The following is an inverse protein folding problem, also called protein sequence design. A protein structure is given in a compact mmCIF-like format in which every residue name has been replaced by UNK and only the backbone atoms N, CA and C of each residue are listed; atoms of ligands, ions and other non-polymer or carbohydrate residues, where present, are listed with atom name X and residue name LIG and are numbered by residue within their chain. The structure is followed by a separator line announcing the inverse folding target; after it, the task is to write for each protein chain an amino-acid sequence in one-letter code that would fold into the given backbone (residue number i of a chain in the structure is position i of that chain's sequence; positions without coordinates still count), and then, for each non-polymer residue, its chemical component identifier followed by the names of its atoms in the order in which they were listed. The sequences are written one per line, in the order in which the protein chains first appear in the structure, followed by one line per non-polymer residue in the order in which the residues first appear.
data_IF_855183079917
#
_entry.id   IF_855183079917
#
_cell.length_a   1.000
_cell.length_b   1.000
_cell.length_c   1.000
_cell.angle_alpha   90.00
_cell.angle_beta   90.00
_cell.angle_gamma   90.00
#
_symmetry.space_group_name_H-M   'P 1'
#
loop_
_entity.id
_entity.type
_entity.pdbx_description
1 polymer ?
#
# COMPACT_ATOMS: atom_id res chain seq x y z
N UNK A 1 -9.49 14.28 7.43
CA UNK A 1 -10.14 15.58 7.28
C UNK A 1 -9.66 16.36 5.78
N UNK A 2 -11.45 16.15 4.87
CA UNK A 2 -11.41 15.73 3.66
C UNK A 2 -10.80 17.48 3.18
N UNK A 3 -11.34 18.72 4.02
CA UNK A 3 -11.07 19.88 3.46
C UNK A 3 -9.59 20.20 3.24
N UNK A 4 -8.31 19.28 3.99
CA UNK A 4 -6.98 19.58 3.02
C UNK A 4 -6.82 19.65 2.19
N UNK A 5 -6.10 20.81 1.23
CA UNK A 5 -6.35 19.94 0.07
C UNK A 5 -4.13 19.60 0.01
N UNK A 6 -4.42 18.48 -1.04
CA UNK A 6 -3.25 17.35 -1.58
C UNK A 6 -2.32 18.48 -2.01
N UNK A 7 -1.01 17.80 -2.07
CA UNK A 7 0.28 18.49 -2.25
C UNK A 7 0.41 18.99 -3.99
N UNK A 8 -1.05 17.81 -4.44
CA UNK A 8 -0.68 17.94 -6.07
C UNK A 8 -1.86 19.51 -6.74
N UNK A 9 -2.76 19.51 -5.54
CA UNK A 9 -3.89 20.71 -5.47
C UNK A 9 -3.59 21.95 -5.35
N UNK A 10 -1.83 21.99 -4.23
CA UNK A 10 -1.37 23.25 -3.76
C UNK A 10 -0.20 23.55 -4.29
N UNK A 11 -0.26 22.84 -5.86
CA UNK A 11 0.58 23.57 -7.19
C UNK A 11 1.82 22.55 -7.43
N UNK A 12 1.76 21.73 -7.19
CA UNK A 12 2.73 20.47 -7.57
C UNK A 12 2.14 19.57 -8.25
N UNK A 13 1.77 19.60 -9.57
CA UNK A 13 0.74 18.57 -10.18
C UNK A 13 1.82 17.20 -10.12
N UNK A 14 0.95 16.08 -10.42
CA UNK A 14 1.25 14.96 -10.19
C UNK A 14 2.20 14.28 -9.22
N UNK A 15 2.71 15.15 -7.76
CA UNK A 15 2.92 14.55 -6.31
C UNK A 15 1.47 13.88 -6.10
N UNK A 16 2.34 12.58 -5.25
CA UNK A 16 1.65 12.02 -4.80
C UNK A 16 2.52 10.78 -4.25
N UNK A 17 2.43 10.80 -2.77
CA UNK A 17 3.46 10.45 -1.66
C UNK A 17 2.65 9.49 -0.68
N UNK A 18 1.85 7.96 -1.15
CA UNK A 18 1.02 7.43 -0.28
C UNK A 18 1.57 6.27 0.45
N UNK A 19 1.08 6.19 1.77
CA UNK A 19 1.78 5.00 2.56
C UNK A 19 1.48 3.97 1.83
N UNK A 20 1.71 2.39 2.19
CA UNK A 20 1.16 1.54 1.93
C UNK A 20 1.18 0.19 3.11
N UNK A 21 0.34 -0.43 3.37
CA UNK A 21 0.30 -2.12 4.10
C UNK A 21 -0.01 -2.80 3.56
N UNK A 22 0.84 -4.13 3.69
CA UNK A 22 0.36 -5.54 3.28
C UNK A 22 0.90 -6.68 4.15
N UNK A 23 0.58 -7.90 3.17
CA UNK A 23 1.28 -9.22 3.67
C UNK A 23 1.82 -9.77 2.58
N UNK A 24 2.80 -9.92 3.32
CA UNK A 24 3.96 -11.26 2.63
C UNK A 24 4.28 -12.31 3.15
N UNK A 25 4.36 -13.48 1.96
CA UNK A 25 4.98 -14.65 2.40
C UNK A 25 6.02 -14.92 1.66
N UNK A 26 6.36 -15.64 2.58
CA UNK A 26 8.01 -16.96 1.60
C UNK A 26 7.83 -16.74 -0.01
N UNK A 27 9.37 -16.28 -0.58
CA UNK A 27 8.87 -16.72 -2.11
C UNK A 27 8.36 -17.98 -2.77
N UNK A 28 8.04 -19.09 -2.48
CA UNK A 28 7.79 -19.82 -2.67
C UNK A 28 6.78 -20.71 -2.44
N UNK A 29 5.72 -20.07 -1.22
CA UNK A 29 4.73 -20.29 -0.95
C UNK A 29 3.76 -21.02 -2.15
N UNK A 30 2.88 -22.04 -2.01
CA UNK A 30 1.81 -22.01 -2.90
C UNK A 30 1.07 -21.49 -3.23
N UNK A 31 0.48 -20.85 -4.56
CA UNK A 31 -0.56 -20.20 -5.11
C UNK A 31 -1.69 -20.49 -4.27
N UNK A 32 -2.35 -21.60 -4.09
CA UNK A 32 -3.46 -22.09 -3.07
C UNK A 32 -3.26 -21.66 -1.55
N UNK A 33 -2.07 -21.50 -0.62
CA UNK A 33 -1.89 -21.01 -0.21
C UNK A 33 -2.06 -19.04 -0.05
N UNK A 34 -1.50 -18.48 -0.74
CA UNK A 34 -2.02 -17.29 -1.27
C UNK A 34 -3.00 -17.00 -1.49
N UNK A 35 -3.69 -17.51 -2.08
CA UNK A 35 -4.81 -17.46 -2.94
C UNK A 35 -6.09 -17.46 -1.05
N UNK A 36 -5.59 -18.68 -0.34
CA UNK A 36 -6.51 -18.80 0.96
C UNK A 36 -5.85 -17.73 1.80
N UNK A 37 -5.19 -17.29 1.68
CA UNK A 37 -4.61 -15.96 2.94
C UNK A 37 -4.91 -14.68 2.57
N UNK A 38 -5.40 -14.39 1.07
CA UNK A 38 -5.78 -13.44 0.19
C UNK A 38 -7.58 -13.09 0.72
N UNK A 39 -8.13 -14.22 0.90
CA UNK A 39 -9.61 -14.83 0.96
C UNK A 39 -9.65 -14.04 2.82
N UNK A 40 -8.60 -14.63 3.49
CA UNK A 40 -8.96 -14.54 4.90
C UNK A 40 -8.55 -12.94 4.81
N UNK A 41 -7.72 -12.69 4.42
CA UNK A 41 -7.32 -10.73 4.86
C UNK A 41 -8.58 -10.06 3.96
N UNK A 42 -9.55 -9.98 3.33
CA UNK A 42 -10.31 -9.50 2.69
C UNK A 42 -11.85 -9.96 3.68
N UNK A 43 -11.77 -10.79 4.08
CA UNK A 43 -13.10 -10.90 5.18
C UNK A 43 -12.78 -10.23 6.35
N UNK A 44 -10.73 -10.47 6.97
CA UNK A 44 -11.18 -9.53 8.41
C UNK A 44 -11.11 -7.87 8.18
N UNK A 45 -10.61 -7.98 6.66
CA UNK A 45 -10.97 -6.08 6.30
C UNK A 45 -12.26 -6.01 5.85
N UNK A 46 -12.80 -7.17 5.91
CA UNK A 46 -14.10 -6.61 5.68
C UNK A 46 -15.58 -6.57 7.23
N UNK A 47 -14.84 -7.06 7.75
CA UNK A 47 -15.29 -6.56 9.33
C UNK A 47 -15.22 -5.33 10.21
N UNK A 48 -16.92 -4.63 9.66
CA UNK A 48 -16.89 -2.98 10.02
C UNK A 48 -16.55 -2.71 10.95
N UNK A 49 -16.39 -3.30 12.17
CA UNK A 49 -15.37 -2.98 13.72
C UNK A 49 -13.97 -2.54 12.95
N UNK A 50 -13.17 -3.71 12.44
CA UNK A 50 -11.70 -3.44 11.67
C UNK A 50 -11.65 -2.65 10.90
N UNK A 51 -12.60 -1.97 9.51
CA UNK A 51 -12.16 -0.96 9.19
C UNK A 51 -12.47 0.66 9.59
N UNK A 52 -13.72 0.45 11.00
CA UNK A 52 -13.65 2.13 11.62
C UNK A 52 -12.75 2.14 12.55
N UNK A 53 -11.70 0.95 12.89
CA UNK A 53 -10.46 0.89 13.48
C UNK A 53 -9.25 1.62 13.05
N UNK A 54 -9.29 0.83 11.76
CA UNK A 54 -8.52 1.25 10.91
C UNK A 54 -8.62 2.84 10.05
N UNK A 55 -10.05 3.55 10.06
CA UNK A 55 -10.27 4.31 9.20
C UNK A 55 -9.75 5.62 10.46
N UNK A 56 -10.09 5.13 11.86
CA UNK A 56 -9.88 5.89 12.95
C UNK A 56 -8.41 6.71 13.16
N UNK A 57 -7.64 5.21 12.90
CA UNK A 57 -6.25 5.70 12.69
C UNK A 57 -5.59 6.51 11.13
N UNK A 58 -6.21 6.88 10.50
CA UNK A 58 -5.76 7.76 9.50
C UNK A 58 -5.70 6.41 8.30
N UNK A 59 -5.90 4.85 8.35
CA UNK A 59 -6.05 3.81 7.14
C UNK A 59 -7.13 3.97 6.24
N UNK A 60 -6.72 4.07 4.92
CA UNK A 60 -7.90 3.74 4.33
C UNK A 60 -8.22 2.02 3.57
N UNK A 61 -8.86 1.29 3.79
CA UNK A 61 -8.81 -0.22 3.59
C UNK A 61 -9.07 -0.20 2.01
N UNK A 62 -7.85 -1.04 1.48
CA UNK A 62 -7.80 -1.31 -0.16
C UNK A 62 -7.72 -2.75 0.17
N UNK A 63 -8.83 -3.18 -0.59
CA UNK A 63 -8.89 -5.16 -1.06
C UNK A 63 -8.42 -4.97 -2.62
N UNK A 64 -7.09 -6.00 -2.69
CA UNK A 64 -6.78 -6.10 -3.75
C UNK A 64 -6.21 -8.08 -4.08
N UNK A 65 -6.15 -7.76 -5.08
CA UNK A 65 -5.57 -9.42 -5.71
C UNK A 65 -4.08 -9.55 -5.39
N UNK A 66 -3.60 -10.74 -5.08
CA UNK A 66 -1.82 -11.15 -4.73
C UNK A 66 -1.45 -10.36 -6.10
N UNK A 67 -1.70 -10.22 -7.20
CA UNK A 67 -1.18 -10.11 -8.26
C UNK A 67 -1.03 -8.23 -8.30
N UNK A 68 -2.29 -7.76 -8.47
CA UNK A 68 -2.22 -6.63 -8.09
C UNK A 68 -1.44 -5.54 -6.90
N UNK A 69 -1.31 -6.37 -5.99
CA UNK A 69 -0.40 -6.05 -4.73
C UNK A 69 1.54 -5.85 -5.20
N UNK A 70 1.51 -7.25 -5.81
CA UNK A 70 2.66 -7.61 -6.52
C UNK A 70 3.06 -6.34 -7.57
N UNK A 71 2.68 -6.24 -8.23
CA UNK A 71 2.26 -4.85 -8.89
C UNK A 71 2.74 -3.33 -8.15
N UNK A 72 1.97 -3.21 -7.14
CA UNK A 72 2.64 -2.20 -6.84
C UNK A 72 3.66 -2.44 -6.12
N UNK A 73 4.33 -3.21 -5.40
CA UNK A 73 5.29 -3.57 -5.02
C UNK A 73 6.41 -3.38 -5.72
N UNK A 74 6.06 -4.14 -7.05
CA UNK A 74 7.25 -3.38 -8.32
C UNK A 74 7.29 -1.95 -8.61
N UNK A 75 5.89 -1.28 -8.70
CA UNK A 75 5.89 0.33 -9.56
C UNK A 75 6.72 1.31 -7.99
N UNK A 76 6.48 0.95 -6.90
CA UNK A 76 6.86 1.41 -5.94
C UNK A 76 8.02 1.70 -5.48
N UNK A 77 9.18 0.30 -5.50
CA UNK A 77 10.27 -0.23 -5.65
C UNK A 77 11.11 0.63 -6.70
N UNK A 78 10.59 0.55 -7.95
CA UNK A 78 10.85 1.39 -9.28
C UNK A 78 11.08 2.71 -8.75
N UNK A 79 10.22 3.63 -8.21
CA UNK A 79 9.99 5.00 -7.58
C UNK A 79 10.64 5.18 -6.98
N UNK A 80 11.19 4.58 -5.87
CA UNK A 80 12.00 5.24 -4.39
C UNK A 80 13.24 4.44 -4.80
N UNK A 81 13.73 3.30 -5.78
CA UNK A 81 14.89 3.33 -6.18
C UNK A 81 15.18 5.03 -6.81
N UNK A 82 14.49 5.29 -7.48
CA UNK A 82 15.38 6.50 -8.63
C UNK A 82 15.13 7.41 -8.05
N UNK A 83 14.68 7.87 -7.01
CA UNK A 83 14.02 9.08 -5.55
C UNK A 83 15.66 9.02 -5.09
N UNK A 84 15.64 7.85 -4.17
CA UNK A 84 16.79 7.53 -3.12
C UNK A 84 18.41 8.17 -4.35
N UNK A 85 18.18 7.40 -5.57
CA UNK A 85 19.58 7.48 -6.16
C UNK A 85 19.94 9.12 -6.80
N UNK A 86 18.59 9.89 -7.18
CA UNK A 86 18.75 11.31 -7.58
C UNK A 86 19.11 11.87 -6.60
N UNK A 87 18.36 11.87 -5.19
CA UNK A 87 19.05 12.69 -4.07
C UNK A 87 20.07 11.78 -3.31
N UNK A 88 20.57 11.13 -3.86
CA UNK A 88 21.85 10.48 -2.99
C UNK A 88 21.77 10.61 -1.97
N UNK A 89 20.58 9.75 -1.55
CA UNK A 89 20.42 9.30 0.06
C UNK A 89 20.83 7.96 0.11
N UNK A 90 21.35 7.65 1.32
CA UNK A 90 21.83 6.33 2.10
C UNK A 90 21.31 6.49 3.35
N UNK A 91 21.33 4.82 3.60
CA UNK A 91 20.99 4.41 5.16
C UNK A 91 22.41 4.23 5.44
N UNK A 92 23.01 5.29 7.04
CA UNK A 92 23.94 4.74 7.65
C UNK A 92 24.09 3.30 7.96
#
# INVERSE_FOLDING_TARGET
APELPTVAESGLPGFASEDWQGVLAPARTPAEIINRLNVEVHRVLSVPEVRDKLDAQGFQVRLSTPQQFSELIARESTKWARIVKDAGIRVE
#
